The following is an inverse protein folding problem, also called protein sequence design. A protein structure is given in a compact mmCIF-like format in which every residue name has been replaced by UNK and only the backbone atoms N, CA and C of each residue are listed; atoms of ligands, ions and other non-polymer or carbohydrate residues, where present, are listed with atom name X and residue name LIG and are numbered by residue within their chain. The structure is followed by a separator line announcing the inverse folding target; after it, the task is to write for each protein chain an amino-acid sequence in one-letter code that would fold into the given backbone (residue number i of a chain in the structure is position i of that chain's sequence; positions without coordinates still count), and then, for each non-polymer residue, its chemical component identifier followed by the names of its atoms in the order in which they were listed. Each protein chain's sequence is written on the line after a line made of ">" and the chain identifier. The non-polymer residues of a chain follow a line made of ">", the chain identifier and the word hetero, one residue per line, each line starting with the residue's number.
data_IF_855850926198
#
_entry.id   IF_855850926198
#
_cell.length_a   1.000
_cell.length_b   1.000
_cell.length_c   1.000
_cell.angle_alpha   90.00
_cell.angle_beta   90.00
_cell.angle_gamma   90.00
#
_symmetry.space_group_name_H-M   'P 1'
#
loop_
_entity.id
_entity.type
_entity.pdbx_description
1 polymer ?
#
# COMPACT_ATOMS: atom_id res chain seq x y z
N UNK A 1 -19.11 2.51 20.86
CA UNK A 1 -18.02 1.35 20.77
C UNK A 1 -18.65 0.60 21.50
N UNK A 2 -19.40 -0.01 21.89
CA UNK A 2 -20.32 -0.85 22.36
C UNK A 2 -20.19 -2.13 21.24
N UNK A 3 -21.07 -1.83 20.49
CA UNK A 3 -21.41 -2.64 19.29
C UNK A 3 -20.01 -2.66 18.43
N UNK A 4 -18.87 -1.79 18.06
CA UNK A 4 -18.09 -2.30 17.62
C UNK A 4 -16.68 -3.29 18.28
N UNK A 5 -16.83 -3.32 19.89
CA UNK A 5 -16.48 -3.92 20.81
C UNK A 5 -16.63 -5.45 20.37
N UNK A 6 -18.56 -5.63 20.60
CA UNK A 6 -19.23 -6.74 20.37
C UNK A 6 -19.10 -7.73 18.68
N UNK A 7 -18.93 -6.81 17.80
CA UNK A 7 -18.54 -7.17 16.38
C UNK A 7 -17.67 -7.83 16.11
N UNK A 8 -16.23 -6.85 16.96
CA UNK A 8 -14.84 -7.21 16.29
C UNK A 8 -13.93 -7.74 17.35
N UNK A 9 -14.37 -7.82 18.66
CA UNK A 9 -13.03 -8.56 19.86
C UNK A 9 -14.39 -9.37 20.58
N UNK A 10 -15.38 -9.25 21.10
CA UNK A 10 -15.90 -9.92 21.72
C UNK A 10 -15.96 -11.40 21.15
N UNK A 11 -16.58 -11.60 19.83
CA UNK A 11 -16.67 -12.62 18.94
C UNK A 11 -15.46 -13.28 18.53
N UNK A 12 -13.80 -13.14 18.65
CA UNK A 12 -13.30 -13.93 18.35
C UNK A 12 -12.82 -14.73 19.00
N UNK A 13 -12.77 -16.00 17.86
CA UNK A 13 -11.63 -17.30 18.85
C UNK A 13 -11.07 -16.95 19.81
N UNK A 14 -10.67 -17.80 20.92
CA UNK A 14 -9.64 -17.69 22.44
C UNK A 14 -8.21 -17.93 21.49
N UNK A 15 -8.09 -18.54 20.67
CA UNK A 15 -6.71 -18.17 20.07
C UNK A 15 -5.92 -17.22 19.43
N UNK A 16 -7.51 -15.57 18.96
CA UNK A 16 -7.00 -14.82 18.56
C UNK A 16 -6.92 -13.70 19.56
N UNK A 17 -8.08 -13.66 21.02
CA UNK A 17 -7.40 -13.21 21.91
C UNK A 17 -6.09 -13.49 22.53
N UNK A 18 -5.59 -14.43 22.62
CA UNK A 18 -3.93 -14.25 23.28
C UNK A 18 -3.12 -14.02 22.38
N UNK A 19 -3.21 -12.89 21.73
CA UNK A 19 -2.03 -12.67 20.66
C UNK A 19 -2.81 -11.09 19.92
N UNK A 20 -1.79 -9.95 20.68
CA UNK A 20 -2.32 -8.73 21.26
C UNK A 20 -2.12 -8.03 19.40
N UNK A 21 -1.29 -8.49 18.45
CA UNK A 21 -1.34 -7.99 16.90
C UNK A 21 -2.49 -8.59 16.53
N UNK A 22 -3.29 -10.18 16.92
CA UNK A 22 -4.31 -10.04 16.37
C UNK A 22 -5.51 -9.61 16.75
N UNK A 23 -5.26 -9.03 18.02
CA UNK A 23 -6.22 -8.35 18.54
C UNK A 23 -6.51 -6.88 17.81
N UNK A 24 -5.33 -6.04 17.81
CA UNK A 24 -5.14 -4.99 16.96
C UNK A 24 -5.66 -4.74 15.38
N UNK A 25 -5.39 -5.81 15.05
CA UNK A 25 -6.07 -5.51 13.24
C UNK A 25 -7.22 -5.84 13.36
N UNK A 26 -8.04 -6.80 14.37
CA UNK A 26 -9.58 -6.30 14.48
C UNK A 26 -10.19 -5.12 15.05
N UNK A 27 -8.86 -4.38 15.99
CA UNK A 27 -8.96 -3.06 16.07
C UNK A 27 -9.35 -1.91 14.82
N UNK A 28 -7.57 -2.31 14.03
CA UNK A 28 -8.04 -1.58 12.79
C UNK A 28 -9.09 -1.32 12.05
N UNK A 29 -9.80 -3.18 11.62
CA UNK A 29 -10.90 -3.11 10.92
C UNK A 29 -11.92 -2.61 11.40
N UNK A 30 -12.30 -2.32 12.82
CA UNK A 30 -13.51 -1.86 13.28
C UNK A 30 -13.05 0.07 13.35
N UNK A 31 -11.99 0.30 13.47
CA UNK A 31 -11.55 1.70 13.29
C UNK A 31 -12.10 2.43 11.87
N UNK A 32 -12.15 1.12 10.54
CA UNK A 32 -12.39 1.38 9.23
C UNK A 32 -14.21 1.17 9.18
N UNK A 33 -14.73 0.40 9.62
CA UNK A 33 -16.32 0.32 9.78
C UNK A 33 -16.67 1.31 10.43
N UNK A 34 -15.89 1.83 11.61
CA UNK A 34 -16.48 3.03 12.47
C UNK A 34 -16.45 4.39 10.99
N UNK A 35 -15.47 4.58 10.73
CA UNK A 35 -15.19 5.74 9.51
C UNK A 35 -16.19 5.50 8.55
N UNK A 36 -15.95 4.52 7.90
CA UNK A 36 -16.98 4.29 6.78
C UNK A 36 -17.91 4.15 6.69
N UNK A 37 -18.49 3.51 7.71
CA UNK A 37 -20.13 3.18 8.14
C UNK A 37 -20.89 3.63 8.71
N UNK A 38 -20.25 4.15 10.40
CA UNK A 38 -20.74 4.76 11.28
C UNK A 38 -20.87 5.89 11.32
N UNK A 39 -19.89 7.01 10.95
CA UNK A 39 -19.80 8.10 10.52
C UNK A 39 -20.82 8.81 9.49
N UNK A 40 -20.37 8.37 8.66
CA UNK A 40 -21.49 8.94 7.58
C UNK A 40 -23.05 8.87 7.87
N UNK A 41 -23.43 8.16 9.24
CA UNK A 41 -25.11 7.85 9.67
C UNK A 41 -25.13 9.14 10.56
N UNK A 42 -24.09 9.38 11.58
CA UNK A 42 -23.70 10.24 12.02
C UNK A 42 -22.76 11.61 12.09
N UNK A 43 -23.04 12.24 11.62
CA UNK A 43 -21.67 13.58 11.43
C UNK A 43 -21.40 13.86 12.62
N UNK A 44 -21.96 13.57 13.54
CA UNK A 44 -21.66 15.08 15.19
C UNK A 44 -20.38 13.91 15.51
N UNK A 45 -20.11 12.33 15.49
CA UNK A 45 -19.42 11.81 16.20
C UNK A 45 -17.76 11.92 15.45
N UNK A 46 -16.95 12.05 16.45
CA UNK A 46 -15.46 12.17 15.77
C UNK A 46 -14.66 11.40 14.69
N UNK A 47 -13.57 12.27 13.85
CA UNK A 47 -12.50 11.34 13.60
C UNK A 47 -11.51 10.98 14.11
N UNK A 48 -11.63 9.73 14.12
CA UNK A 48 -10.20 9.26 15.00
C UNK A 48 -9.04 8.62 14.16
N UNK A 49 -8.01 8.96 14.95
CA UNK A 49 -7.18 8.48 14.26
C UNK A 49 -6.84 6.26 14.72
N UNK A 50 -6.06 6.07 14.07
CA UNK A 50 -5.79 4.71 14.54
C UNK A 50 -5.25 4.15 15.94
N UNK A 51 -4.76 5.16 16.14
CA UNK A 51 -3.85 5.22 17.74
C UNK A 51 -4.49 5.42 18.90
N UNK A 52 -5.43 6.77 18.65
CA UNK A 52 -6.63 6.90 19.34
C UNK A 52 -7.89 6.11 19.36
N UNK A 53 -8.50 5.74 18.58
CA UNK A 53 -9.37 4.82 18.35
C UNK A 53 -8.95 3.47 19.29
N UNK A 54 -7.72 2.88 19.20
CA UNK A 54 -7.01 1.79 19.52
C UNK A 54 -7.04 1.81 20.81
N UNK A 55 -6.91 2.88 21.37
CA UNK A 55 -6.21 3.09 23.07
C UNK A 55 -8.03 2.93 23.46
N UNK A 56 -8.98 3.60 23.07
CA UNK A 56 -10.16 3.79 23.15
C UNK A 56 -10.80 2.75 23.08
N UNK A 57 -10.45 1.61 22.47
CA UNK A 57 -11.21 -0.18 22.69
C UNK A 57 -10.65 -0.72 23.43
N UNK A 58 -9.24 -0.25 24.13
CA UNK A 58 -8.54 -1.17 24.67
C UNK A 58 -9.20 -0.96 26.51
N UNK A 59 -9.57 0.59 26.31
CA UNK A 59 -9.81 1.38 27.35
C UNK A 59 -11.33 0.65 28.01
N UNK A 60 -12.41 1.01 27.26
CA UNK A 60 -13.77 0.25 26.78
C UNK A 60 -13.83 -0.96 26.71
N UNK A 61 -13.15 -1.71 26.05
CA UNK A 61 -13.62 -3.36 25.72
C UNK A 61 -13.22 -4.34 27.42
N UNK A 62 -14.52 -4.68 27.64
CA UNK A 62 -14.59 -5.91 29.11
C UNK A 62 -13.09 -6.76 28.89
N UNK A 63 -12.93 -7.52 27.41
CA UNK A 63 -12.02 -8.28 27.62
C UNK A 63 -10.44 -7.80 27.71
N UNK A 64 -10.58 -6.49 27.46
CA UNK A 64 -9.04 -5.64 26.90
C UNK A 64 -8.60 -4.58 28.42
N UNK A 65 -9.50 -4.79 29.68
CA UNK A 65 -9.45 -3.84 30.98
C UNK A 65 -8.44 -3.95 31.36
N UNK A 66 -7.94 -5.57 31.77
CA UNK A 66 -7.18 -6.06 32.69
C UNK A 66 -5.95 -5.52 32.11
N UNK A 67 -5.56 -4.85 30.93
CA UNK A 67 -4.27 -4.48 30.66
C UNK A 67 -4.14 -2.77 30.94
N UNK A 68 -3.20 -2.72 31.64
CA UNK A 68 -2.70 -1.43 31.90
C UNK A 68 -2.07 -0.06 30.75
N UNK A 69 -2.96 0.94 30.95
CA UNK A 69 -2.94 1.81 30.03
C UNK A 69 -1.47 1.76 29.41
N UNK A 70 -0.11 1.70 29.98
CA UNK A 70 1.48 1.26 29.15
C UNK A 70 1.04 0.83 28.49
N UNK A 71 0.28 -0.93 29.22
CA UNK A 71 0.16 -2.22 28.29
C UNK A 71 -0.43 -1.73 26.75
N UNK A 72 -1.40 -1.04 26.93
CA UNK A 72 -1.86 -0.72 26.12
C UNK A 72 -1.70 -0.02 24.81
N UNK A 73 -0.42 1.01 25.06
CA UNK A 73 0.57 1.95 24.95
C UNK A 73 1.70 0.81 24.24
N UNK A 74 2.24 -0.09 24.79
CA UNK A 74 3.01 -0.97 23.93
C UNK A 74 2.70 -1.81 22.96
N UNK A 75 1.32 -2.40 23.38
CA UNK A 75 0.78 -3.38 22.43
C UNK A 75 0.43 -2.57 21.14
N UNK A 76 0.21 -1.37 21.33
CA UNK A 76 0.25 -0.39 20.15
C UNK A 76 0.98 -0.15 19.20
N UNK A 77 2.21 0.19 20.14
CA UNK A 77 3.71 0.39 19.42
C UNK A 77 4.38 -1.33 18.71
N UNK A 78 4.03 -2.31 19.62
CA UNK A 78 4.27 -3.60 18.50
C UNK A 78 3.68 -4.00 17.09
N UNK A 79 2.28 -3.49 17.70
CA UNK A 79 1.29 -4.00 16.39
C UNK A 79 2.15 -2.88 15.31
N UNK A 80 2.14 -1.89 15.27
CA UNK A 80 2.68 -1.30 14.49
C UNK A 80 4.30 -1.67 13.85
N UNK A 81 4.87 -2.41 14.32
CA UNK A 81 6.25 -2.94 14.41
C UNK A 81 5.83 -3.99 13.58
N UNK A 82 5.09 -4.66 13.78
CA UNK A 82 4.65 -5.99 12.73
C UNK A 82 3.68 -5.84 11.88
N UNK A 83 3.18 -4.26 11.84
CA UNK A 83 2.65 -4.26 10.38
C UNK A 83 3.36 -3.46 9.64
N UNK A 84 4.40 -2.72 9.65
CA UNK A 84 5.36 -2.14 9.02
C UNK A 84 6.00 -3.55 8.14
N UNK A 85 6.75 -4.80 8.54
CA UNK A 85 7.11 -5.74 8.59
C UNK A 85 6.48 -7.15 7.78
N UNK A 86 4.69 -6.56 7.24
CA UNK A 86 4.47 -7.34 6.69
C UNK A 86 4.53 -6.89 5.07
N UNK A 87 5.66 -8.24 4.42
CA UNK A 87 5.57 -8.06 3.18
C UNK A 87 4.76 -7.03 2.14
N UNK A 88 5.54 -6.41 1.28
CA UNK A 88 4.32 -5.43 0.20
C UNK A 88 4.89 -5.79 -1.31
N UNK A 89 3.56 -6.53 -1.57
CA UNK A 89 3.39 -6.87 -3.23
C UNK A 89 2.67 -5.79 -4.24
N UNK A 90 3.20 -5.70 -4.92
CA UNK A 90 2.74 -5.36 -6.53
C UNK A 90 3.35 -5.38 -8.07
N UNK A 91 2.99 -4.52 -8.57
CA UNK A 91 3.49 -4.29 -10.29
C UNK A 91 3.78 -3.44 -10.78
N UNK A 92 4.97 -2.72 -11.44
CA UNK A 92 5.32 -2.00 -12.66
C UNK A 92 4.53 -2.30 -13.96
N UNK A 93 3.17 -1.60 -14.09
CA UNK A 93 2.79 -2.07 -15.24
C UNK A 93 3.63 -1.20 -16.62
N UNK A 94 3.99 -2.14 -17.77
CA UNK A 94 4.93 -1.04 -18.79
C UNK A 94 3.77 -1.14 -19.98
N UNK A 95 3.87 -0.12 -20.74
CA UNK A 95 3.15 -0.22 -22.14
C UNK A 95 4.43 -0.90 -23.03
N UNK A 96 3.55 -1.20 -24.07
CA UNK A 96 4.30 -1.94 -25.52
C UNK A 96 5.91 -1.40 -25.40
N UNK A 97 5.92 -0.26 -25.59
CA UNK A 97 7.33 0.50 -25.90
C UNK A 97 7.89 0.97 -24.62
N UNK A 98 7.26 0.40 -23.29
CA UNK A 98 8.30 0.43 -22.32
C UNK A 98 9.04 1.32 -21.97
N UNK A 99 8.37 2.80 -22.57
CA UNK A 99 8.38 4.14 -21.76
C UNK A 99 7.31 4.75 -21.04
N UNK A 100 6.57 4.33 -20.57
CA UNK A 100 5.18 4.71 -19.68
C UNK A 100 4.68 3.53 -18.93
N UNK A 101 4.52 4.13 -17.36
CA UNK A 101 3.81 3.03 -16.62
C UNK A 101 2.70 3.49 -15.74
N UNK A 102 1.97 2.50 -15.26
CA UNK A 102 0.78 2.86 -14.72
C UNK A 102 1.06 3.45 -12.91
N UNK A 103 0.89 4.70 -12.51
CA UNK A 103 0.60 5.17 -11.13
C UNK A 103 -0.91 5.24 -10.59
N UNK A 104 -0.80 5.07 -9.26
CA UNK A 104 -1.80 5.05 -8.50
C UNK A 104 -1.97 6.19 -7.58
N UNK A 105 -2.92 6.96 -7.42
CA UNK A 105 -3.19 8.12 -6.25
C UNK A 105 -3.96 7.74 -5.42
N UNK A 106 -3.23 7.57 -3.68
CA UNK A 106 -4.41 7.35 -2.87
C UNK A 106 -5.45 7.97 -2.66
N UNK A 107 -6.80 7.64 -1.76
CA UNK A 107 -7.83 8.45 -1.76
C UNK A 107 -7.59 9.81 -0.87
N UNK A 108 -6.53 9.47 0.17
CA UNK A 108 -7.05 10.55 1.33
C UNK A 108 -5.84 11.64 0.36
N UNK A 109 -6.43 12.77 1.16
CA UNK A 109 -6.09 13.96 0.70
C UNK A 109 -4.79 14.29 1.15
N UNK A 110 -3.69 15.14 0.09
CA UNK A 110 -2.24 14.65 0.24
C UNK A 110 -1.48 13.18 -0.29
N UNK A 111 -2.57 12.31 -0.51
CA UNK A 111 -1.66 11.04 -1.08
C UNK A 111 -1.01 10.99 -2.02
N UNK A 112 0.11 10.71 -2.52
CA UNK A 112 1.13 10.81 -2.81
C UNK A 112 0.72 9.43 -4.26
N UNK A 113 1.23 9.71 -5.75
CA UNK A 113 1.66 8.50 -6.78
C UNK A 113 2.54 7.58 -5.89
N UNK A 114 1.64 6.21 -6.25
CA UNK A 114 2.50 5.37 -6.21
C UNK A 114 2.64 3.57 -7.25
N UNK A 115 3.34 3.36 -7.60
CA UNK A 115 3.29 1.72 -7.92
C UNK A 115 1.71 1.17 -7.62
N UNK A 116 0.87 0.61 -7.54
CA UNK A 116 -0.38 -0.30 -7.54
C UNK A 116 0.48 -1.55 -6.62
N UNK A 117 0.35 -1.81 -5.17
CA UNK A 117 0.56 -2.17 -4.55
C UNK A 117 -0.38 -2.61 -3.18
N UNK A 118 0.63 -3.20 -2.21
CA UNK A 118 -0.44 -3.84 -1.52
C UNK A 118 0.14 -4.75 -0.18
N UNK A 119 -0.51 -4.93 0.79
CA UNK A 119 0.09 -6.38 1.85
C UNK A 119 -0.21 -7.66 1.37
N UNK A 120 0.87 -8.32 1.77
CA UNK A 120 0.27 -9.93 1.16
C UNK A 120 -0.26 -10.28 2.56
N UNK A 121 -1.60 -11.30 1.98
CA UNK A 121 -2.26 -11.74 2.75
C UNK A 121 -1.69 -13.27 3.31
N UNK A 122 -2.18 -13.54 4.22
CA UNK A 122 -1.08 -15.05 5.42
C UNK A 122 -1.60 -16.12 4.05
N UNK A 123 -0.36 -16.63 3.97
CA UNK A 123 -0.25 -18.19 2.96
C UNK A 123 -0.44 -17.46 1.41
N UNK A 124 -0.42 -16.64 1.15
CA UNK A 124 -0.61 -16.01 -0.64
C UNK A 124 0.68 -16.17 -0.94
N UNK A 125 0.79 -16.35 -2.11
CA UNK A 125 2.44 -16.48 -3.52
C UNK A 125 2.35 -15.55 -3.11
N UNK A 126 3.79 -14.78 -3.80
CA UNK A 126 3.97 -13.56 -3.72
C UNK A 126 3.36 -12.59 -5.45
N UNK A 127 3.77 -13.55 -6.04
CA UNK A 127 3.00 -13.15 -7.75
C UNK A 127 1.48 -12.96 -7.81
N UNK A 128 0.46 -14.08 -6.94
CA UNK A 128 -0.54 -13.81 -6.28
C UNK A 128 -1.23 -12.82 -5.50
N UNK A 129 -0.12 -12.44 -4.95
CA UNK A 129 -0.14 -10.58 -4.04
C UNK A 129 -0.21 -9.47 -4.82
N UNK A 130 0.70 -9.72 -5.86
CA UNK A 130 0.57 -9.05 -6.82
C UNK A 130 -0.22 -8.50 -8.05
N UNK A 131 -1.22 -9.54 -8.41
CA UNK A 131 -2.00 -9.76 -9.27
C UNK A 131 -3.23 -9.37 -8.80
N UNK A 132 -3.68 -9.80 -7.54
CA UNK A 132 -4.57 -9.22 -6.61
C UNK A 132 -4.50 -8.05 -6.15
N UNK A 133 -3.56 -7.21 -6.09
CA UNK A 133 -3.61 -5.64 -5.48
C UNK A 133 -3.46 -4.83 -6.56
N UNK A 134 -2.98 -5.16 -7.81
CA UNK A 134 -3.13 -4.37 -8.91
C UNK A 134 -4.44 -4.64 -9.48
N UNK A 135 -5.73 -5.75 -9.33
CA UNK A 135 -6.66 -6.24 -9.76
C UNK A 135 -7.76 -4.90 -8.64
N UNK A 136 -7.29 -4.69 -7.99
CA UNK A 136 -7.98 -4.31 -6.14
C UNK A 136 -7.77 -2.81 -6.48
N UNK A 137 -6.59 -2.48 -7.26
CA UNK A 137 -6.21 -1.11 -7.18
C UNK A 137 -6.64 -0.49 -8.78
N UNK A 138 -6.39 -0.94 -9.47
CA UNK A 138 -6.50 -0.80 -11.17
C UNK A 138 -7.92 -1.02 -12.05
N UNK A 139 -8.15 -2.68 -11.42
CA UNK A 139 -9.55 -3.40 -12.11
C UNK A 139 -8.85 -3.94 -13.26
N UNK A 140 -7.57 -3.67 -13.32
CA UNK A 140 -6.87 -4.81 -14.28
C UNK A 140 -6.65 -6.06 -13.71
N UNK A 141 -7.07 -7.28 -14.53
CA UNK A 141 -7.03 -8.74 -14.53
C UNK A 141 -6.17 -8.98 -15.03
N UNK A 142 -4.31 -9.11 -14.22
CA UNK A 142 -3.48 -9.87 -15.50
C UNK A 142 -3.20 -11.08 -15.77
N UNK A 143 -4.30 -11.92 -15.29
CA UNK A 143 -4.47 -13.54 -15.99
C UNK A 143 -5.21 -13.20 -16.75
N UNK A 144 -6.66 -12.61 -16.57
CA UNK A 144 -7.45 -12.66 -17.73
C UNK A 144 -6.48 -12.04 -18.71
N UNK A 145 -6.27 -11.08 -18.65
CA UNK A 145 -5.48 -10.31 -19.96
C UNK A 145 -4.22 -11.16 -20.54
N UNK A 146 -3.71 -11.74 -20.00
CA UNK A 146 -2.81 -12.67 -20.71
C UNK A 146 -1.66 -12.25 -20.99
N UNK A 147 -1.23 -11.34 -19.61
CA UNK A 147 -0.08 -10.64 -18.91
C UNK A 147 0.64 -11.35 -18.45
N UNK A 148 0.54 -12.38 -18.07
CA UNK A 148 1.54 -13.16 -16.83
C UNK A 148 1.73 -14.08 -17.45
N UNK A 149 2.99 -14.50 -17.46
CA UNK A 149 4.15 -15.09 -18.08
C UNK A 149 3.65 -16.46 -17.93
N UNK A 150 3.45 -17.53 -19.16
CA UNK A 150 2.95 -19.13 -18.29
C UNK A 150 4.25 -19.69 -18.55
N UNK A 151 5.21 -19.71 -18.91
CA UNK A 151 6.55 -20.45 -18.43
C UNK A 151 7.90 -19.71 -18.20
N UNK A 152 7.61 -18.69 -17.93
CA UNK A 152 8.31 -17.80 -17.35
C UNK A 152 8.20 -16.95 -15.76
N UNK A 153 8.96 -16.94 -14.81
CA UNK A 153 9.17 -16.40 -13.92
C UNK A 153 9.01 -14.88 -14.15
N UNK A 154 8.06 -14.24 -13.60
CA UNK A 154 7.88 -12.34 -14.27
C UNK A 154 8.94 -11.79 -13.59
N UNK A 155 9.93 -10.83 -14.16
CA UNK A 155 10.74 -10.25 -13.44
C UNK A 155 10.29 -9.60 -11.87
N UNK A 156 11.15 -9.36 -11.54
CA UNK A 156 11.04 -8.33 -10.59
C UNK A 156 12.15 -7.49 -9.68
N UNK A 157 11.52 -6.24 -9.43
CA UNK A 157 12.76 -5.26 -8.68
C UNK A 157 11.95 -5.49 -6.88
N UNK A 158 13.03 -5.73 -6.29
CA UNK A 158 12.96 -5.81 -5.00
C UNK A 158 13.88 -4.29 -4.24
N UNK A 159 13.10 -3.77 -3.30
CA UNK A 159 13.99 -2.52 -2.33
C UNK A 159 12.98 -3.05 -0.81
N UNK A 160 14.51 -3.27 0.08
CA UNK A 160 13.79 -2.87 1.50
C UNK A 160 14.31 -1.53 1.93
N UNK A 161 13.36 -1.16 2.63
CA UNK A 161 13.38 0.12 3.19
C UNK A 161 12.28 0.27 4.78
N UNK A 162 13.24 0.00 5.59
CA UNK A 162 12.53 0.38 7.23
C UNK A 162 12.13 -0.35 7.29
N UNK A 163 12.70 -2.07 7.40
CA UNK A 163 12.25 -3.52 7.68
C UNK A 163 11.06 -3.82 6.69
N UNK A 164 10.34 -2.65 5.71
CA UNK A 164 9.47 -3.27 4.85
C UNK A 164 10.14 -3.88 3.27
N UNK A 165 9.68 -4.87 3.04
CA UNK A 165 10.24 -5.46 1.51
C UNK A 165 9.68 -5.34 0.92
N UNK A 166 9.42 -4.36 -0.47
CA UNK A 166 8.51 -4.33 -1.21
C UNK A 166 9.06 -4.65 -2.44
N UNK A 167 8.16 -5.30 -3.26
CA UNK A 167 8.65 -6.02 -4.47
C UNK A 167 7.91 -5.96 -5.41
N UNK A 168 7.83 -5.32 -6.84
CA UNK A 168 7.45 -5.05 -7.56
C UNK A 168 7.36 -6.32 -8.98
N UNK A 169 6.36 -6.55 -9.55
CA UNK A 169 6.65 -7.63 -10.84
C UNK A 169 6.46 -6.94 -12.08
N UNK A 170 6.94 -6.60 -12.98
CA UNK A 170 7.49 -6.13 -14.16
C UNK A 170 6.36 -6.81 -15.08
N UNK A 171 5.49 -6.03 -15.39
CA UNK A 171 4.87 -6.77 -16.65
C UNK A 171 4.59 -5.70 -17.88
N UNK A 172 4.81 -6.61 -19.05
CA UNK A 172 5.28 -6.07 -19.96
C UNK A 172 3.86 -5.60 -21.20
N UNK A 173 3.40 -4.38 -22.45
CA UNK A 173 2.32 -4.74 -22.95
C UNK A 173 1.06 -4.65 -22.80
N UNK A 174 1.01 -3.74 -21.59
CA UNK A 174 -0.10 -3.48 -20.97
C UNK A 174 -0.99 -2.10 -21.76
N UNK A 175 -2.39 -2.69 -22.39
CA UNK A 175 -2.65 -1.23 -23.50
C UNK A 175 -2.62 0.07 -23.11
N UNK A 176 -2.51 0.84 -23.99
CA UNK A 176 -2.45 2.60 -23.22
C UNK A 176 -4.19 2.88 -22.78
N UNK A 177 -5.02 2.06 -23.43
CA UNK A 177 -6.04 2.42 -23.40
C UNK A 177 -7.19 1.69 -22.51
N UNK A 178 -6.48 1.06 -21.54
CA UNK A 178 -7.04 -0.26 -20.81
C UNK A 178 -7.89 0.70 -19.55
N UNK A 179 -9.41 0.48 -19.77
CA UNK A 179 -10.11 1.04 -18.76
C UNK A 179 -9.65 1.26 -17.33
N UNK A 180 -8.90 1.78 -16.76
CA UNK A 180 -8.44 1.65 -15.28
C UNK A 180 -9.96 1.83 -14.43
N UNK A 181 -9.92 1.26 -13.66
CA UNK A 181 -11.16 1.68 -12.39
C UNK A 181 -10.84 1.06 -11.07
N UNK A 182 -10.67 1.62 -9.98
CA UNK A 182 -10.20 0.71 -9.04
C UNK A 182 -11.31 0.14 -8.26
N UNK A 183 -11.03 -1.19 -7.42
CA UNK A 183 -12.06 -2.13 -7.00
C UNK A 183 -12.09 -2.13 -5.86
N UNK A 184 -11.68 -1.27 -4.60
CA UNK A 184 -11.80 -0.79 -3.86
C UNK A 184 -12.11 0.50 -3.56
N UNK A 185 -12.88 0.21 -2.17
CA UNK A 185 -13.74 1.83 -2.25
C UNK A 185 -12.85 2.80 -1.08
N UNK A 186 -12.96 4.07 -1.97
CA UNK A 186 -11.79 4.97 -0.66
C UNK A 186 -10.26 4.85 -0.81
N UNK A 187 -9.83 4.00 -1.70
CA UNK A 187 -8.86 3.49 -1.37
C UNK A 187 -8.02 4.38 -2.17
N UNK A 188 -7.83 4.57 -3.98
CA UNK A 188 -7.24 4.99 -4.72
C UNK A 188 -8.45 6.27 -5.42
N UNK A 189 -7.71 7.37 -5.91
CA UNK A 189 -8.78 8.37 -6.46
C UNK A 189 -8.43 8.55 -7.55
N UNK A 190 -7.16 8.17 -8.25
CA UNK A 190 -6.96 8.35 -9.78
C UNK A 190 -5.78 7.16 -10.13
N UNK A 191 -5.86 7.04 -11.34
CA UNK A 191 -5.11 5.97 -12.06
C UNK A 191 -4.87 6.82 -13.47
N UNK A 192 -3.28 7.21 -13.63
CA UNK A 192 -2.82 7.66 -14.71
C UNK A 192 -1.55 7.09 -15.08
N UNK A 193 -1.03 6.95 -16.61
CA UNK A 193 -0.10 7.02 -17.39
C UNK A 193 0.92 8.18 -16.69
N UNK A 194 2.38 7.68 -16.90
CA UNK A 194 2.98 8.69 -16.41
C UNK A 194 4.57 7.65 -17.41
N UNK A 195 4.92 8.70 -18.64
CA UNK A 195 6.15 8.74 -18.79
C UNK A 195 7.54 8.65 -17.96
N UNK A 196 8.29 7.07 -18.11
CA UNK A 196 9.40 6.85 -17.45
C UNK A 196 10.15 8.51 -17.13
N UNK A 197 10.91 9.01 -17.92
CA UNK A 197 11.61 10.28 -18.19
C UNK A 197 10.80 11.51 -17.33
N UNK A 198 9.78 11.53 -16.77
CA UNK A 198 8.98 12.43 -16.13
C UNK A 198 8.93 11.67 -14.75
N UNK A 199 9.24 10.74 -14.44
CA UNK A 199 9.84 10.20 -13.30
C UNK A 199 11.09 10.76 -12.17
N UNK A 200 11.03 11.18 -11.08
CA UNK A 200 12.25 11.57 -10.28
C UNK A 200 12.96 10.59 -10.37
N UNK A 201 14.22 10.26 -10.68
CA UNK A 201 15.26 9.93 -10.85
C UNK A 201 15.97 10.21 -9.45
N UNK A 202 16.53 8.96 -8.60
CA UNK A 202 17.38 8.57 -7.83
C UNK A 202 18.95 9.58 -7.75
N UNK A 203 18.70 10.69 -6.89
CA UNK A 203 20.05 11.51 -6.75
C UNK A 203 20.53 10.28 -5.93
N UNK A 204 22.06 10.12 -6.10
CA UNK A 204 23.35 9.78 -5.39
C UNK A 204 23.49 11.33 -4.61
N UNK A 205 23.64 11.44 -3.37
CA UNK A 205 24.32 12.20 -2.57
C UNK A 205 25.73 12.97 -2.96
N UNK A 206 25.83 13.17 -3.81
CA UNK A 206 27.53 13.33 -3.98
C UNK A 206 28.05 13.91 -5.86
N UNK A 207 27.13 14.33 -6.21
CA UNK A 207 27.06 15.13 -7.89
C UNK A 207 26.69 16.77 -7.20
N UNK A 208 27.91 17.15 -6.83
CA UNK A 208 28.05 18.83 -6.69
C UNK A 208 27.49 19.59 -8.55
N UNK A 209 26.90 20.22 -8.44
CA UNK A 209 26.78 21.65 -9.20
C UNK A 209 26.25 21.18 -10.50
N UNK A 210 24.39 21.88 -10.57
CA UNK A 210 24.83 22.87 -11.35
C UNK A 210 22.84 23.71 -10.83
N UNK A 211 23.66 24.98 -10.24
CA UNK A 211 22.92 26.17 -9.49
C UNK A 211 21.82 26.43 -9.94
N UNK A 212 21.28 26.64 -11.32
CA UNK A 212 20.51 27.11 -12.08
C UNK A 212 19.05 26.15 -12.48
N UNK A 213 18.58 24.96 -11.92
CA UNK A 213 17.70 24.69 -12.26
C UNK A 213 16.67 23.89 -11.04
N UNK A 214 17.28 24.13 -9.60
CA UNK A 214 16.96 24.30 -8.73
C UNK A 214 15.48 24.40 -8.16
N UNK A 215 14.58 24.66 -8.74
CA UNK A 215 13.14 25.46 -8.61
C UNK A 215 12.29 24.25 -8.58
N UNK A 216 12.45 23.38 -10.35
CA UNK A 216 11.30 22.90 -10.65
C UNK A 216 11.56 21.19 -10.33
N UNK A 217 12.52 21.04 -9.86
CA UNK A 217 12.59 19.52 -9.23
C UNK A 217 12.34 18.87 -8.07
N UNK A 218 12.24 19.67 -6.80
CA UNK A 218 11.97 19.51 -6.14
C UNK A 218 10.10 19.47 -4.95
N UNK A 219 9.50 19.97 -5.61
CA UNK A 219 8.14 20.27 -6.13
C UNK A 219 7.47 18.98 -6.71
N UNK A 220 8.39 18.34 -7.53
CA UNK A 220 7.55 17.33 -8.09
C UNK A 220 8.47 16.07 -7.45
N UNK A 221 9.28 16.12 -6.62
CA UNK A 221 9.74 14.86 -5.92
C UNK A 221 9.03 14.49 -4.74
N UNK A 222 8.05 14.90 -4.44
CA UNK A 222 7.24 14.78 -3.29
C UNK A 222 6.17 14.35 -3.67
N UNK A 223 5.53 14.21 -4.58
CA UNK A 223 4.23 13.69 -5.24
C UNK A 223 4.31 12.68 -5.63
N UNK A 224 5.43 11.41 -5.30
CA UNK A 224 5.73 10.31 -5.21
C UNK A 224 6.39 9.41 -4.22
N UNK A 225 5.83 8.30 -3.83
CA UNK A 225 6.11 7.62 -2.63
C UNK A 225 6.78 6.32 -3.30
N UNK A 226 7.61 5.96 -2.81
CA UNK A 226 8.46 4.52 -3.25
C UNK A 226 8.63 4.74 -4.68
N UNK A 227 8.80 5.31 -5.48
CA UNK A 227 9.02 5.49 -7.21
C UNK A 227 10.32 5.33 -7.51
N UNK A 228 11.17 6.39 -7.32
CA UNK A 228 12.87 6.90 -7.51
C UNK A 228 13.58 5.78 -7.32
N UNK A 229 13.63 4.73 -5.99
CA UNK A 229 14.22 3.70 -5.86
C UNK A 229 13.83 2.81 -7.11
N UNK A 230 13.30 2.37 -7.58
CA UNK A 230 12.67 1.71 -8.61
C UNK A 230 13.12 1.57 -10.37
N UNK A 231 13.29 3.08 -10.14
CA UNK A 231 13.27 3.78 -11.75
C UNK A 231 14.69 3.01 -12.50
N UNK A 232 15.99 3.30 -11.41
CA UNK A 232 17.57 2.90 -11.90
C UNK A 232 17.47 1.57 -12.61
N UNK A 233 16.71 0.73 -11.95
CA UNK A 233 17.10 -0.95 -11.56
C UNK A 233 15.65 -1.23 -12.98
N UNK A 234 14.79 -0.46 -13.26
CA UNK A 234 14.22 -0.41 -14.61
C UNK A 234 14.51 -0.57 -15.37
N UNK A 235 15.15 1.13 -15.52
CA UNK A 235 15.81 1.78 -16.69
C UNK A 235 16.86 0.45 -17.32
N UNK A 236 17.27 -0.16 -16.90
CA UNK A 236 19.00 -0.74 -16.60
C UNK A 236 17.48 -2.44 -17.14
N UNK A 237 16.91 -2.58 -17.06
CA UNK A 237 16.40 -3.48 -17.54
C UNK A 237 15.37 -3.37 -18.66
N UNK A 238 15.05 -2.41 -18.86
CA UNK A 238 14.45 -1.78 -20.07
C UNK A 238 14.99 -1.79 -21.37
N UNK A 239 16.49 -0.90 -20.95
CA UNK A 239 17.60 -0.90 -22.45
C UNK A 239 18.17 -2.51 -22.44
N UNK A 240 17.83 -3.31 -21.78
CA UNK A 240 18.80 -4.50 -22.13
C UNK A 240 17.58 -5.18 -22.76
N UNK A 241 16.08 -5.03 -22.60
CA UNK A 241 15.48 -6.06 -23.21
C UNK A 241 15.09 -5.11 -25.03
N UNK A 242 15.22 -4.08 -24.84
CA UNK A 242 15.75 -3.17 -26.16
C UNK A 242 17.02 -3.38 -27.06
N UNK A 243 17.56 -4.44 -27.00
CA UNK A 243 18.86 -4.96 -27.72
C UNK A 243 18.75 -5.88 -28.10
#
# INVERSE_FOLDING_TARGET
>A
LDDLCVRFIINLPQEDLSSVARICFQVEEAQWFYEDFIRPLDPTLPSMTLRTFCLRMFQHCPLLASFSVENHTQAFEEFLQYKTRIPVRGAILLNSAMDSTVLVKGWKKGANWSFPRGKINKDEDDLDCAVREVYEETGLDLQAAGLVPKDTKPKYIEISMREQQLRLYVFRDVPMDTPFAPRTRKEISKIEWYKLSELPAFRKKGAADDANNANTTNTNANKFYMVAPFLVPLKKWVLAQKR
#
